data_IF_737499570694
#
_entry.id   IF_737499570694
#
_cell.length_a   1.000
_cell.length_b   1.000
_cell.length_c   1.000
_cell.angle_alpha   90.00
_cell.angle_beta   90.00
_cell.angle_gamma   90.00
#
_symmetry.space_group_name_H-M   'P 1'
#
loop_
_entity.id
_entity.type
_entity.pdbx_description
1 polymer ?
#
# COMPACT_ATOMS: atom_id res chain seq x y z
N UNK A 1 -7.42 -28.56 -31.83
CA UNK A 1 -6.07 -27.14 -31.22
C UNK A 1 -6.35 -25.99 -31.59
N UNK A 2 -6.42 -25.23 -30.80
CA UNK A 2 -6.47 -23.74 -31.55
C UNK A 2 -5.47 -22.97 -32.29
N UNK A 3 -5.32 -22.58 -33.19
CA UNK A 3 -4.74 -21.63 -34.27
C UNK A 3 -3.92 -20.59 -32.86
N UNK A 4 -4.27 -19.97 -31.97
CA UNK A 4 -4.52 -19.07 -30.88
C UNK A 4 -3.35 -20.32 -30.19
N UNK A 5 -3.14 -20.92 -29.94
CA UNK A 5 -2.46 -21.77 -29.10
C UNK A 5 -0.84 -21.58 -29.39
N UNK A 6 -0.66 -21.98 -30.54
CA UNK A 6 0.68 -22.18 -32.06
C UNK A 6 0.89 -20.69 -32.08
N UNK A 7 0.30 -19.99 -32.18
CA UNK A 7 0.95 -18.43 -31.94
C UNK A 7 1.46 -17.78 -30.99
N UNK A 8 1.14 -17.98 -29.98
CA UNK A 8 1.88 -17.58 -28.50
C UNK A 8 2.85 -18.34 -27.73
N UNK A 9 3.29 -19.71 -28.23
CA UNK A 9 4.41 -20.61 -28.26
C UNK A 9 4.96 -19.73 -29.15
N UNK A 10 5.19 -19.52 -30.45
CA UNK A 10 5.97 -19.11 -31.30
C UNK A 10 6.49 -17.60 -31.36
N UNK A 11 5.63 -17.00 -30.61
CA UNK A 11 5.68 -15.46 -29.73
C UNK A 11 7.01 -15.91 -28.72
N UNK A 12 6.64 -16.86 -27.77
CA UNK A 12 7.42 -16.87 -26.45
C UNK A 12 8.58 -17.56 -27.10
N UNK A 13 9.08 -18.25 -27.90
CA UNK A 13 10.38 -18.82 -28.77
C UNK A 13 11.12 -17.84 -28.85
N UNK A 14 10.27 -16.41 -29.46
CA UNK A 14 11.23 -15.41 -30.54
C UNK A 14 11.43 -14.75 -28.91
N UNK A 15 10.74 -14.29 -27.98
CA UNK A 15 11.60 -13.81 -26.50
C UNK A 15 12.88 -14.63 -26.04
N UNK A 16 12.51 -15.65 -26.34
CA UNK A 16 13.75 -17.07 -25.81
C UNK A 16 14.93 -16.52 -26.27
N UNK A 17 14.74 -16.42 -27.82
CA UNK A 17 15.72 -16.25 -28.04
C UNK A 17 16.16 -14.82 -28.44
N UNK A 18 15.81 -13.85 -28.19
CA UNK A 18 16.12 -12.39 -27.92
C UNK A 18 17.18 -12.58 -26.80
N UNK A 19 16.97 -13.47 -25.42
CA UNK A 19 17.41 -13.34 -24.26
C UNK A 19 18.50 -13.99 -24.31
N UNK A 20 18.75 -15.08 -25.50
CA UNK A 20 19.74 -16.05 -25.69
C UNK A 20 20.64 -15.36 -26.49
N UNK A 21 20.36 -14.24 -27.08
CA UNK A 21 21.20 -13.55 -28.02
C UNK A 21 21.18 -14.30 -29.58
N UNK A 22 20.02 -15.13 -29.54
CA UNK A 22 20.14 -16.25 -30.93
C UNK A 22 19.37 -15.17 -32.14
N UNK A 23 18.21 -14.15 -31.58
CA UNK A 23 17.69 -13.72 -32.75
C UNK A 23 18.18 -11.91 -32.70
N UNK A 24 18.37 -11.26 -33.39
CA UNK A 24 18.81 -10.07 -33.98
C UNK A 24 17.95 -9.03 -34.89
N UNK A 25 17.50 -8.27 -34.39
CA UNK A 25 16.86 -6.92 -34.75
C UNK A 25 17.89 -6.38 -36.11
N UNK A 26 17.02 -5.93 -37.33
CA UNK A 26 17.73 -5.38 -38.12
C UNK A 26 17.36 -3.97 -38.28
N UNK A 27 16.45 -3.63 -37.41
CA UNK A 27 15.66 -1.73 -37.06
C UNK A 27 14.90 -1.47 -36.01
N UNK A 28 15.09 -0.56 -35.90
CA UNK A 28 14.15 0.18 -34.70
C UNK A 28 12.96 -0.12 -34.48
N UNK A 29 12.05 -0.08 -35.70
CA UNK A 29 10.68 -0.64 -36.17
C UNK A 29 10.44 -1.65 -36.02
N UNK A 30 11.66 -2.97 -36.38
CA UNK A 30 11.43 -4.71 -35.72
C UNK A 30 10.84 -4.69 -34.51
N UNK A 31 11.52 -3.90 -33.88
CA UNK A 31 11.72 -4.29 -32.47
C UNK A 31 10.43 -3.73 -31.63
N UNK A 32 10.09 -2.37 -32.54
CA UNK A 32 8.94 -1.47 -32.16
C UNK A 32 7.47 -2.29 -31.94
N UNK A 33 7.59 -3.05 -33.59
CA UNK A 33 6.43 -4.18 -34.06
C UNK A 33 6.33 -5.70 -33.16
N UNK A 34 7.61 -6.28 -33.02
CA UNK A 34 7.83 -7.13 -32.12
C UNK A 34 7.52 -7.12 -31.03
N UNK A 35 7.58 -6.15 -29.88
CA UNK A 35 7.01 -5.82 -28.46
C UNK A 35 6.02 -5.50 -28.33
N UNK A 36 5.41 -4.79 -29.46
CA UNK A 36 4.30 -3.81 -29.44
C UNK A 36 2.80 -4.80 -29.38
N UNK A 37 2.88 -6.33 -30.66
CA UNK A 37 2.23 -7.07 -30.67
C UNK A 37 1.65 -7.86 -29.67
N UNK A 38 2.29 -8.55 -28.47
CA UNK A 38 1.58 -9.01 -27.61
C UNK A 38 1.18 -7.87 -26.75
N UNK A 39 1.31 -6.46 -26.69
CA UNK A 39 0.84 -5.59 -25.87
C UNK A 39 -0.86 -4.90 -26.30
N UNK A 40 -0.40 -5.31 -27.40
CA UNK A 40 -1.60 -4.98 -28.39
C UNK A 40 -2.91 -6.15 -27.95
N UNK A 41 -2.60 -7.26 -27.61
CA UNK A 41 -3.38 -8.35 -27.59
C UNK A 41 -3.42 -8.12 -25.86
N UNK A 42 -2.96 -7.53 -25.34
CA UNK A 42 -3.02 -7.48 -23.50
C UNK A 42 -4.03 -6.11 -23.07
N UNK A 43 -3.99 -5.18 -23.83
CA UNK A 43 -4.54 -3.87 -23.72
C UNK A 43 -5.48 -3.73 -24.52
N UNK A 44 -5.34 -3.81 -25.88
CA UNK A 44 -5.88 -3.26 -26.88
C UNK A 44 -5.50 -2.25 -27.68
N UNK A 45 -5.29 -1.88 -29.07
CA UNK A 45 -4.71 -0.93 -29.57
C UNK A 45 -4.46 0.87 -29.32
N UNK A 46 -5.79 0.79 -28.92
CA UNK A 46 -5.79 2.19 -28.37
C UNK A 46 -5.18 2.66 -26.74
N UNK A 47 -4.59 1.40 -26.11
CA UNK A 47 -4.06 1.60 -24.79
C UNK A 47 -2.40 1.83 -25.29
N UNK A 48 -2.12 1.52 -26.27
CA UNK A 48 -0.55 1.12 -27.03
C UNK A 48 0.23 2.94 -26.81
N UNK A 49 -0.60 3.94 -27.06
CA UNK A 49 0.17 5.13 -26.96
C UNK A 49 0.43 5.36 -28.17
N UNK A 50 1.82 5.91 -28.31
CA UNK A 50 2.83 6.06 -29.01
C UNK A 50 3.14 4.71 -30.10
N UNK A 51 2.79 3.88 -29.13
CA UNK A 51 2.97 2.13 -30.37
C UNK A 51 1.96 1.67 -30.76
N UNK A 52 0.77 2.43 -30.92
CA UNK A 52 -0.56 1.68 -31.86
C UNK A 52 -0.11 1.59 -33.00
N UNK A 53 0.71 2.21 -34.01
CA UNK A 53 1.16 2.14 -35.09
C UNK A 53 1.75 0.67 -35.44
N UNK A 54 2.20 0.09 -34.37
CA UNK A 54 2.60 -1.21 -34.16
C UNK A 54 2.04 -2.13 -33.50
N UNK A 55 0.81 -1.97 -33.82
CA UNK A 55 0.00 -3.38 -32.78
C UNK A 55 -1.12 -3.88 -34.14
N UNK A 56 -1.35 -5.10 -33.68
CA UNK A 56 -1.86 -5.88 -34.63
C UNK A 56 -3.86 -5.51 -33.95
N UNK A 57 -4.26 -6.30 -34.27
CA UNK A 57 -5.85 -6.35 -33.89
C UNK A 57 -5.85 -7.10 -32.74
N UNK A 58 -6.56 -6.47 -31.80
CA UNK A 58 -6.56 -7.67 -30.70
C UNK A 58 -7.17 -8.86 -30.98
N UNK A 59 -6.46 -9.54 -29.79
CA UNK A 59 -6.64 -11.62 -29.87
C UNK A 59 -7.24 -11.49 -28.15
N UNK A 60 -7.57 -12.28 -27.78
CA UNK A 60 -8.42 -12.53 -26.37
C UNK A 60 -7.63 -13.30 -25.17
N UNK A 61 -6.44 -14.04 -26.12
CA UNK A 61 -5.59 -14.64 -24.44
C UNK A 61 -4.19 -14.50 -25.17
N UNK A 62 -3.67 -13.83 -23.54
CA UNK A 62 -2.68 -13.70 -23.41
C UNK A 62 -2.08 -14.49 -22.06
N UNK A 63 -0.72 -15.44 -22.43
CA UNK A 63 -0.43 -16.44 -21.28
C UNK A 63 0.76 -15.52 -20.61
N UNK A 64 0.70 -16.26 -19.23
CA UNK A 64 1.88 -15.74 -18.30
C UNK A 64 2.96 -15.50 -18.19
N UNK A 65 3.76 -17.08 -19.33
CA UNK A 65 4.78 -16.93 -19.71
C UNK A 65 4.90 -16.40 -20.86
N UNK A 66 4.48 -16.02 -21.89
CA UNK A 66 4.97 -15.07 -22.48
C UNK A 66 4.82 -13.67 -22.52
N UNK A 67 4.02 -13.25 -20.99
CA UNK A 67 5.03 -11.86 -20.78
C UNK A 67 5.39 -11.66 -19.78
N UNK A 68 6.48 -12.95 -18.87
CA UNK A 68 7.65 -13.49 -18.40
C UNK A 68 8.64 -13.11 -19.41
N UNK A 69 8.57 -13.99 -20.92
CA UNK A 69 9.30 -14.29 -21.47
C UNK A 69 10.02 -12.97 -22.14
N UNK A 70 8.66 -11.91 -22.23
CA UNK A 70 9.00 -10.65 -22.91
C UNK A 70 9.59 -9.45 -22.14
N UNK A 71 9.16 -9.92 -20.44
CA UNK A 71 9.82 -8.78 -19.76
C UNK A 71 11.21 -9.43 -19.25
N UNK A 72 12.04 -10.35 -19.30
CA UNK A 72 13.15 -11.08 -19.49
C UNK A 72 14.02 -10.65 -20.36
N UNK A 73 13.34 -11.26 -21.67
CA UNK A 73 14.20 -10.43 -23.03
C UNK A 73 14.39 -8.68 -23.07
N UNK A 74 13.43 -8.29 -22.27
CA UNK A 74 13.40 -6.68 -22.36
C UNK A 74 14.76 -6.41 -20.79
N UNK A 75 14.72 -6.83 -20.33
CA UNK A 75 15.61 -6.47 -19.58
C UNK A 75 17.23 -6.96 -19.29
N UNK A 76 17.12 -8.01 -19.93
CA UNK A 76 18.81 -8.93 -20.16
C UNK A 76 19.36 -8.68 -21.47
N UNK A 77 18.35 -8.42 -22.43
CA UNK A 77 19.09 -7.80 -23.81
C UNK A 77 18.81 -6.66 -24.52
N UNK A 78 17.56 -5.94 -24.43
CA UNK A 78 16.30 -5.07 -25.19
C UNK A 78 17.63 -3.88 -24.31
N UNK A 79 17.53 -3.49 -23.36
CA UNK A 79 17.73 -2.22 -22.53
C UNK A 79 19.19 -2.26 -22.56
N UNK A 80 19.95 -3.43 -22.59
CA UNK A 80 21.38 -2.97 -23.07
C UNK A 80 21.44 -2.86 -24.66
N UNK A 81 20.88 -3.66 -25.87
CA UNK A 81 21.57 -3.40 -26.52
C UNK A 81 20.64 -1.87 -27.53
N UNK A 82 19.68 -1.66 -27.48
CA UNK A 82 18.84 -0.90 -27.79
C UNK A 82 18.00 -0.09 -26.60
N UNK A 83 18.32 0.33 -25.60
CA UNK A 83 17.45 1.55 -24.99
C UNK A 83 17.82 2.88 -25.93
N UNK A 84 19.48 3.32 -26.02
CA UNK A 84 18.90 4.30 -26.51
C UNK A 84 18.56 4.65 -28.43
N UNK A 85 18.95 3.46 -28.73
CA UNK A 85 18.41 3.76 -30.30
C UNK A 85 16.35 3.97 -30.32
N UNK A 86 15.78 3.18 -29.38
CA UNK A 86 14.41 3.29 -28.85
C UNK A 86 14.00 4.80 -28.67
N UNK A 87 15.21 5.34 -27.71
CA UNK A 87 14.73 6.76 -27.40
C UNK A 87 13.60 6.88 -26.67
N UNK A 88 12.64 8.18 -26.93
CA UNK A 88 11.44 7.91 -26.37
C UNK A 88 10.41 6.65 -25.84
N UNK A 89 10.37 5.81 -27.30
CA UNK A 89 9.61 4.72 -26.96
C UNK A 89 10.14 3.08 -26.29
N UNK A 90 11.78 3.41 -26.04
CA UNK A 90 11.84 3.14 -24.68
C UNK A 90 11.11 2.99 -23.37
N UNK A 91 10.58 4.15 -23.16
CA UNK A 91 9.69 4.46 -21.61
C UNK A 91 8.76 4.05 -21.89
N UNK A 92 8.03 3.87 -22.94
CA UNK A 92 6.37 3.73 -23.30
C UNK A 92 6.34 2.18 -23.09
N UNK A 93 7.98 1.46 -23.76
CA UNK A 93 7.79 0.10 -23.58
C UNK A 93 8.10 -0.90 -22.10
N UNK A 94 8.98 0.11 -21.48
CA UNK A 94 8.84 -0.32 -20.09
C UNK A 94 8.09 -0.33 -19.28
N UNK A 95 7.09 1.01 -19.35
CA UNK A 95 5.83 1.73 -18.31
C UNK A 95 4.56 0.24 -19.09
N UNK A 96 4.59 -0.05 -20.36
CA UNK A 96 3.43 -1.14 -20.33
C UNK A 96 3.55 -2.54 -20.26
N UNK A 97 5.34 -2.76 -20.35
CA UNK A 97 5.70 -4.01 -20.38
C UNK A 97 5.76 -4.92 -18.58
N UNK A 98 5.87 -3.77 -18.24
CA UNK A 98 5.86 -3.82 -16.71
C UNK A 98 4.98 -3.35 -15.39
N UNK A 99 3.78 -2.71 -15.97
CA UNK A 99 3.22 -1.71 -14.83
C UNK A 99 1.82 -1.92 -15.79
N UNK A 100 1.69 -2.17 -16.85
CA UNK A 100 0.71 -2.05 -17.98
C UNK A 100 -0.21 -0.72 -18.24
N UNK A 101 -1.59 -0.67 -19.14
CA UNK A 101 -2.36 0.10 -19.11
C UNK A 101 -2.97 1.06 -17.78
N UNK A 102 -2.73 2.45 -17.60
CA UNK A 102 -3.49 2.94 -16.86
C UNK A 102 -5.10 2.96 -16.58
N UNK A 103 -5.24 2.78 -17.90
CA UNK A 103 -6.92 2.43 -18.23
C UNK A 103 -7.70 1.60 -17.48
N UNK A 104 -8.70 2.09 -16.18
CA UNK A 104 -9.54 1.40 -15.15
C UNK A 104 -10.01 -0.28 -16.10
N UNK A 105 -10.56 -0.19 -17.47
CA UNK A 105 -10.52 -1.79 -18.42
C UNK A 105 -9.64 -2.42 -18.28
N UNK A 106 -8.66 -2.18 -17.77
CA UNK A 106 -7.33 -2.86 -18.04
C UNK A 106 -6.80 -3.38 -16.58
N UNK A 107 -7.59 -3.13 -15.74
CA UNK A 107 -6.78 -3.31 -14.19
C UNK A 107 -6.43 -4.89 -14.08
N UNK A 108 -7.29 -5.92 -14.47
CA UNK A 108 -6.98 -6.79 -14.34
C UNK A 108 -5.60 -7.23 -15.03
N UNK A 109 -5.41 -7.22 -16.25
CA UNK A 109 -4.42 -7.41 -17.20
C UNK A 109 -3.11 -6.56 -16.63
N UNK A 110 -3.06 -5.36 -16.34
CA UNK A 110 -2.12 -4.20 -15.52
C UNK A 110 -1.87 -5.07 -14.17
N UNK A 111 -2.64 -5.56 -13.27
CA UNK A 111 -2.01 -6.45 -12.40
C UNK A 111 -1.65 -7.53 -12.86
N UNK A 112 -1.83 -8.65 -13.56
CA UNK A 112 -1.20 -9.66 -13.99
C UNK A 112 0.15 -9.26 -14.42
N UNK A 113 0.56 -8.59 -15.48
CA UNK A 113 1.80 -8.02 -15.93
C UNK A 113 2.43 -7.46 -14.45
N UNK A 114 2.04 -6.85 -13.68
CA UNK A 114 2.91 -6.24 -12.68
C UNK A 114 3.30 -7.46 -11.68
N UNK A 115 2.74 -8.74 -11.35
CA UNK A 115 2.85 -9.65 -10.99
C UNK A 115 4.24 -10.82 -11.35
N UNK A 116 3.62 -10.52 -12.83
CA UNK A 116 4.86 -11.10 -13.70
C UNK A 116 6.27 -10.65 -13.70
N UNK A 117 6.29 -9.41 -13.72
CA UNK A 117 7.24 -8.40 -13.79
C UNK A 117 7.79 -8.64 -12.00
N UNK A 118 7.31 -9.01 -10.86
CA UNK A 118 7.56 -8.62 -9.15
C UNK A 118 8.52 -10.43 -9.53
N UNK A 119 7.78 -11.39 -10.33
CA UNK A 119 8.74 -12.38 -10.92
C UNK A 119 10.25 -12.13 -11.52
N UNK A 120 10.11 -11.94 -12.40
CA UNK A 120 10.69 -11.80 -13.50
C UNK A 120 12.29 -11.02 -12.69
N UNK A 121 12.14 -9.76 -12.61
CA UNK A 121 12.82 -8.70 -11.69
C UNK A 121 13.45 -9.42 -10.51
N UNK A 122 12.76 -10.24 -9.55
CA UNK A 122 12.88 -10.96 -8.74
C UNK A 122 14.00 -12.16 -8.97
N UNK A 123 14.01 -12.66 -10.06
CA UNK A 123 15.21 -13.53 -10.98
C UNK A 123 15.88 -13.04 -11.62
N UNK A 124 15.86 -11.52 -12.16
CA UNK A 124 17.17 -11.23 -13.05
C UNK A 124 17.90 -10.50 -11.82
N UNK A 125 17.85 -9.67 -10.88
CA UNK A 125 18.31 -9.40 -9.60
C UNK A 125 19.17 -10.24 -8.73
N UNK A 126 18.97 -11.68 -9.17
CA UNK A 126 19.71 -12.92 -8.54
C UNK A 126 20.70 -13.39 -9.50
N UNK A 127 20.42 -12.91 -10.38
CA UNK A 127 21.80 -13.55 -11.88
C UNK A 127 22.47 -12.94 -12.64
N UNK A 128 21.97 -11.25 -12.29
CA UNK A 128 22.41 -10.22 -13.36
C UNK A 128 23.90 -9.54 -12.57
N UNK A 129 24.85 -8.67 -13.46
CA UNK A 129 25.72 -7.85 -13.27
C UNK A 129 26.24 -6.62 -14.46
N UNK A 130 26.52 -5.55 -13.73
CA UNK A 130 26.69 -4.87 -14.78
C UNK A 130 25.95 -4.08 -15.11
N UNK A 131 25.57 -3.65 -17.06
CA UNK A 131 24.67 -2.37 -17.34
C UNK A 131 23.13 -2.76 -16.78
N UNK A 132 23.00 -4.62 -17.17
CA UNK A 132 21.66 -4.98 -16.89
C UNK A 132 20.87 -4.92 -15.45
N UNK A 133 22.29 -5.20 -14.61
CA UNK A 133 21.62 -4.81 -12.96
C UNK A 133 21.33 -3.06 -13.09
N UNK A 134 22.43 -2.20 -13.30
CA UNK A 134 22.04 -1.17 -13.31
C UNK A 134 20.25 -0.55 -13.79
N UNK A 135 20.33 -1.31 -14.88
CA UNK A 135 18.98 -1.04 -15.69
C UNK A 135 17.49 -1.89 -14.83
N UNK A 136 17.48 -2.97 -14.34
CA UNK A 136 16.90 -3.76 -13.45
C UNK A 136 16.57 -2.77 -12.18
N UNK A 137 17.22 -2.02 -11.35
CA UNK A 137 17.40 -1.81 -10.40
C UNK A 137 16.76 -0.05 -10.70
N UNK A 138 16.99 0.47 -11.52
CA UNK A 138 16.34 2.15 -12.14
C UNK A 138 14.84 1.71 -12.02
N UNK A 139 14.61 0.49 -12.95
CA UNK A 139 13.42 -0.01 -12.78
C UNK A 139 12.64 -0.11 -11.59
N UNK A 140 13.16 -0.55 -10.90
CA UNK A 140 12.68 -0.83 -9.35
C UNK A 140 12.41 0.85 -8.86
N UNK A 141 13.32 1.51 -8.38
CA UNK A 141 12.96 2.86 -8.93
C UNK A 141 11.65 3.55 -9.27
N UNK A 142 11.39 3.20 -10.55
CA UNK A 142 9.99 3.44 -11.46
C UNK A 142 9.00 3.04 -10.86
N UNK A 143 9.09 1.46 -10.19
CA UNK A 143 8.33 0.83 -9.86
C UNK A 143 7.40 1.63 -8.65
N UNK A 144 8.40 2.30 -7.72
CA UNK A 144 7.93 2.50 -6.64
C UNK A 144 6.50 3.83 -6.91
N UNK A 145 6.71 3.92 -7.71
CA UNK A 145 5.22 4.79 -8.13
C UNK A 145 4.16 4.28 -9.20
N UNK A 146 4.54 3.05 -9.88
CA UNK A 146 3.67 2.42 -10.74
C UNK A 146 3.01 1.29 -10.20
N UNK A 147 3.83 0.75 -8.84
CA UNK A 147 2.65 -0.69 -8.77
C UNK A 147 1.63 -0.33 -8.04
N UNK A 148 0.92 -0.90 -8.19
CA UNK A 148 -0.79 -0.80 -8.03
C UNK A 148 -1.07 -2.02 -7.26
N UNK A 149 -1.20 -1.77 -5.99
CA UNK A 149 -2.20 -3.09 -4.98
C UNK A 149 -3.46 -3.47 -5.62
N UNK A 150 -4.20 -2.58 -6.33
CA UNK A 150 -5.59 -2.30 -6.68
C UNK A 150 -5.50 -2.90 -8.21
N UNK A 151 -4.63 -3.18 -8.98
CA UNK A 151 -4.76 -3.47 -10.06
C UNK A 151 -4.21 -4.87 -10.02
N UNK A 152 -3.31 -5.54 -8.72
CA UNK A 152 -3.56 -6.76 -8.71
C UNK A 152 -4.41 -7.45 -8.12
N UNK A 153 -5.10 -6.73 -6.99
CA UNK A 153 -6.31 -7.51 -6.37
C UNK A 153 -7.39 -7.57 -7.89
N UNK A 154 -7.15 -6.72 -8.53
CA UNK A 154 -8.57 -6.99 -9.45
C UNK A 154 -7.59 -8.31 -10.63
N UNK A 155 -6.61 -8.26 -11.04
CA UNK A 155 -5.81 -9.11 -11.54
C UNK A 155 -6.39 -11.07 -10.37
N UNK A 156 -6.24 -10.89 -9.63
CA UNK A 156 -6.46 -12.10 -7.92
C UNK A 156 -8.04 -12.09 -8.37
N UNK A 157 -9.00 -10.99 -8.83
CA UNK A 157 -10.42 -11.65 -8.67
C UNK A 157 -11.12 -11.91 -9.66
N UNK A 158 -10.41 -11.64 -10.89
CA UNK A 158 -10.61 -12.19 -12.75
C UNK A 158 -9.85 -14.24 -13.09
N UNK A 159 -9.09 -14.00 -11.79
CA UNK A 159 -8.38 -15.68 -12.04
C UNK A 159 -9.77 -16.50 -11.60
N UNK A 160 -10.15 -17.39 -12.23
CA UNK A 160 -11.05 -18.62 -12.52
C UNK A 160 -10.69 -19.74 -10.73
N UNK A 161 -9.31 -19.60 -11.15
CA UNK A 161 -8.67 -20.81 -10.04
C UNK A 161 -8.73 -19.95 -8.62
N UNK A 162 -9.36 -19.95 -8.03
CA UNK A 162 -9.14 -19.54 -6.76
C UNK A 162 -8.03 -19.84 -5.75
N UNK A 163 -7.39 -21.53 -5.84
CA UNK A 163 -6.07 -21.96 -5.46
C UNK A 163 -5.01 -21.13 -6.36
N UNK A 164 -5.46 -20.87 -7.40
CA UNK A 164 -4.03 -20.59 -7.93
C UNK A 164 -4.50 -18.40 -7.68
N UNK A 165 -5.32 -18.13 -7.64
CA UNK A 165 -5.38 -16.27 -7.53
C UNK A 165 -4.73 -16.41 -6.02
N UNK A 166 -5.01 -17.19 -4.51
CA UNK A 166 -4.90 -17.41 -3.68
C UNK A 166 -2.89 -17.23 -3.46
N UNK A 167 -2.46 -18.25 -4.21
CA UNK A 167 -0.48 -18.33 -4.43
C UNK A 167 -0.50 -17.23 -5.07
N UNK A 168 -1.08 -16.56 -6.10
CA UNK A 168 -0.39 -15.27 -7.08
C UNK A 168 -0.43 -14.15 -6.29
N UNK A 169 -1.40 -13.87 -5.16
CA UNK A 169 -1.80 -13.07 -4.47
C UNK A 169 -0.38 -12.93 -3.49
N UNK A 170 -0.60 -14.22 -2.86
CA UNK A 170 0.86 -14.44 -1.50
C UNK A 170 1.95 -14.53 -2.01
N UNK A 171 2.13 -14.67 -3.08
CA UNK A 171 3.51 -14.75 -3.99
C UNK A 171 4.06 -13.60 -4.28
N UNK A 172 2.93 -12.25 -4.84
CA UNK A 172 3.23 -11.16 -4.88
C UNK A 172 3.55 -10.45 -3.90
N UNK A 173 2.55 -10.38 -2.48
CA UNK A 173 2.93 -9.67 -1.62
C UNK A 173 4.13 -9.97 -0.75
N UNK A 174 4.64 -11.47 -0.81
CA UNK A 174 5.65 -11.75 -0.70
C UNK A 174 6.74 -10.90 -1.21
N UNK A 175 6.97 -11.01 -2.61
CA UNK A 175 8.00 -10.47 -3.41
C UNK A 175 8.01 -8.95 -3.47
N UNK A 176 7.18 -8.07 -3.26
CA UNK A 176 7.25 -6.88 -2.95
C UNK A 176 7.72 -6.32 -2.00
N UNK A 177 7.34 -7.63 -0.94
CA UNK A 177 7.88 -7.19 0.48
C UNK A 177 9.38 -7.36 0.53
N UNK A 178 9.99 -8.44 -0.18
CA UNK A 178 11.48 -9.11 -0.44
C UNK A 178 12.23 -7.77 -0.82
N UNK A 179 11.68 -7.04 -2.12
CA UNK A 179 12.33 -6.40 -3.52
C UNK A 179 13.32 -5.18 -2.76
N UNK A 180 13.17 -5.20 -1.71
CA UNK A 180 14.62 -4.17 -1.04
C UNK A 180 15.40 -4.63 -0.51
N UNK A 181 15.29 -5.91 -0.37
CA UNK A 181 16.36 -6.74 0.29
C UNK A 181 17.33 -7.72 -0.98
N UNK A 182 16.71 -8.25 -1.68
CA UNK A 182 16.88 -8.39 -3.02
C UNK A 182 17.33 -7.16 -3.76
N UNK A 183 17.12 -6.43 -4.11
CA UNK A 183 17.86 -5.16 -4.42
C UNK A 183 19.64 -4.74 -3.59
N UNK A 184 19.62 -4.84 -2.24
CA UNK A 184 20.43 -4.78 -1.51
C UNK A 184 21.35 -6.00 -2.04
N UNK A 185 21.14 -7.08 -1.64
CA UNK A 185 21.76 -7.87 -2.18
C UNK A 185 22.87 -8.31 -3.50
N UNK A 186 21.94 -7.97 -4.12
CA UNK A 186 22.26 -7.44 -5.88
C UNK A 186 23.35 -6.58 -6.10
N UNK A 187 23.13 -5.19 -5.65
CA UNK A 187 24.35 -4.04 -5.24
C UNK A 187 25.01 -4.68 -4.41
N UNK A 188 25.46 -5.64 -3.51
CA UNK A 188 26.39 -5.45 -2.52
C UNK A 188 26.25 -4.58 -1.16
N UNK A 189 24.74 -3.75 -1.13
CA UNK A 189 24.61 -2.91 -0.28
C UNK A 189 24.24 -1.79 -0.57
N UNK A 190 24.57 -1.76 -1.80
CA UNK A 190 24.71 0.04 -2.54
C UNK A 190 23.08 0.05 -2.65
N UNK A 191 22.34 0.45 -2.04
CA UNK A 191 20.66 0.52 -2.69
C UNK A 191 20.56 2.25 -2.65
N UNK A 192 19.15 2.65 -3.58
CA UNK A 192 19.27 3.74 -3.53
C UNK A 192 18.20 3.80 -2.70
N UNK A 193 18.25 5.37 -2.37
CA UNK A 193 17.42 5.65 -0.88
C UNK A 193 15.95 5.63 -1.53
N UNK A 194 15.58 5.38 -2.66
CA UNK A 194 13.83 5.10 -2.71
C UNK A 194 13.19 3.63 -2.70
N UNK A 195 14.57 2.79 -2.47
CA UNK A 195 14.44 1.06 -2.21
C UNK A 195 15.01 0.86 -1.04
N UNK A 196 15.33 1.68 -0.08
CA UNK A 196 15.26 1.68 1.17
C UNK A 196 13.99 1.38 1.70
N UNK A 197 13.99 -0.40 2.65
CA UNK A 197 12.83 -1.00 2.91
C UNK A 197 11.51 0.16 3.93
N UNK A 198 11.82 0.91 3.85
CA UNK A 198 10.92 1.76 4.76
C UNK A 198 9.94 2.42 3.66
N UNK A 199 10.84 3.30 3.13
CA UNK A 199 10.10 4.18 1.82
C UNK A 199 9.72 3.56 0.40
N UNK A 200 10.29 2.38 0.60
CA UNK A 200 9.46 1.57 -0.58
C UNK A 200 8.02 0.56 -0.04
N UNK A 201 8.22 0.04 0.92
CA UNK A 201 6.93 -0.34 1.87
C UNK A 201 6.17 0.44 2.22
N UNK A 202 6.07 1.94 2.77
CA UNK A 202 5.45 3.31 2.66
C UNK A 202 4.76 2.92 1.10
N UNK A 203 5.76 3.30 0.28
CA UNK A 203 4.90 3.92 -1.07
C UNK A 203 4.24 3.01 -1.70
N UNK A 204 4.55 1.64 -1.31
CA UNK A 204 3.98 0.10 -2.34
C UNK A 204 2.60 -0.64 -1.43
N UNK A 205 3.20 -0.72 -0.15
CA UNK A 205 2.51 -1.65 0.21
C UNK A 205 1.05 -0.40 1.22
N UNK A 206 1.78 0.72 1.70
CA UNK A 206 0.98 1.16 2.74
C UNK A 206 0.23 2.19 1.53
N UNK A 207 0.71 2.62 0.92
CA UNK A 207 0.30 3.88 -0.03
C UNK A 207 -0.77 3.19 -1.00
N UNK A 208 -0.55 1.90 -1.08
CA UNK A 208 -1.17 1.32 -2.20
C UNK A 208 -2.66 0.81 -1.29
N UNK A 209 -2.46 0.10 0.21
CA UNK A 209 -3.76 -0.61 0.84
C UNK A 209 -4.92 1.07 0.75
N UNK A 210 -4.37 2.26 1.31
CA UNK A 210 -5.00 3.40 1.56
C UNK A 210 -5.61 3.87 -0.10
N UNK A 211 -4.90 3.50 -1.27
CA UNK A 211 -5.73 3.44 -2.43
C UNK A 211 -6.89 2.28 -3.00
N UNK A 212 -6.73 1.45 -2.69
CA UNK A 212 -7.05 0.05 -2.59
C UNK A 212 -8.25 -0.18 -1.54
N UNK A 213 -7.96 0.53 -0.58
CA UNK A 213 -9.28 0.61 0.46
C UNK A 213 -10.61 1.53 0.12
N UNK A 214 -10.42 2.33 -0.71
CA UNK A 214 -11.65 3.13 -1.16
C UNK A 214 -12.33 2.96 -1.84
N UNK A 215 -12.25 1.88 -2.89
CA UNK A 215 -12.91 1.05 -3.90
C UNK A 215 -12.86 -0.11 -3.62
N UNK A 216 -12.67 -1.00 -2.26
CA UNK A 216 -12.83 -2.29 -1.84
C UNK A 216 -14.10 -2.27 -1.51
N UNK A 217 -15.07 -2.24 -2.27
CA UNK A 217 -16.54 -2.71 -1.88
C UNK A 217 -17.37 -4.34 -1.23
N UNK A 218 -16.17 -4.81 -1.99
CA UNK A 218 -16.66 -6.87 -1.96
C UNK A 218 -15.92 -7.02 -0.73
N UNK A 219 -16.31 -8.22 0.15
CA UNK A 219 -15.76 -9.15 0.89
C UNK A 219 -14.38 -10.05 0.63
N UNK A 220 -14.35 -10.39 -0.69
CA UNK A 220 -12.78 -10.79 -0.93
C UNK A 220 -12.04 -9.22 -1.01
N UNK A 221 -12.22 -8.29 -1.17
CA UNK A 221 -11.40 -7.41 -1.25
C UNK A 221 -10.73 -7.13 -0.05
N UNK A 222 -12.24 -6.98 0.58
CA UNK A 222 -11.55 -6.15 1.80
C UNK A 222 -10.68 -7.94 2.70
N UNK A 223 -10.52 -9.18 2.44
CA UNK A 223 -9.86 -10.13 2.57
C UNK A 223 -8.47 -9.80 2.20
N UNK A 224 -7.90 -9.75 0.43
CA UNK A 224 -7.20 -9.37 -0.07
C UNK A 224 -6.07 -8.08 0.63
N UNK A 225 -7.07 -6.74 1.40
CA UNK A 225 -6.40 -6.09 2.34
C UNK A 225 -6.24 -6.41 3.35
N UNK A 226 -6.65 -7.55 4.38
CA UNK A 226 -6.41 -7.93 5.39
C UNK A 226 -5.16 -8.71 5.10
N UNK A 227 -4.58 -8.89 4.09
CA UNK A 227 -3.48 -10.06 3.90
C UNK A 227 -1.85 -9.10 3.84
N UNK A 228 -2.18 -7.91 3.55
CA UNK A 228 -1.38 -6.69 3.09
C UNK A 228 -1.37 -6.10 4.50
N UNK A 229 -2.47 -6.12 6.07
CA UNK A 229 -2.25 -5.57 6.92
C UNK A 229 -1.45 -6.95 8.18
N UNK A 230 -2.09 -7.91 7.50
CA UNK A 230 -0.85 -9.06 8.35
C UNK A 230 0.17 -9.12 7.82
N UNK A 231 0.43 -8.76 6.63
CA UNK A 231 2.15 -9.29 5.96
C UNK A 231 2.59 -8.01 6.80
N UNK A 232 2.32 -6.48 6.76
CA UNK A 232 2.87 -5.40 7.38
C UNK A 232 3.11 -5.25 8.82
N UNK A 233 2.09 -6.08 9.51
CA UNK A 233 2.22 -6.44 10.85
C UNK A 233 3.74 -7.91 11.13
N UNK A 234 3.86 -8.84 10.16
CA UNK A 234 4.68 -9.74 10.34
C UNK A 234 6.24 -8.94 9.80
N UNK A 235 5.88 -8.03 8.82
CA UNK A 235 7.31 -7.54 8.88
C UNK A 235 7.89 -6.54 10.53
N UNK A 236 6.99 -6.35 10.92
CA UNK A 236 7.02 -5.16 12.25
C UNK A 236 7.21 -4.12 12.35
N UNK A 237 6.20 -3.55 10.79
CA UNK A 237 6.32 -2.04 10.59
C UNK A 237 4.93 -1.30 10.94
N UNK A 238 4.07 -2.33 11.07
CA UNK A 238 2.94 -1.70 11.66
C UNK A 238 3.39 -1.10 13.82
N UNK A 239 4.66 -1.91 13.93
CA UNK A 239 4.74 -1.63 15.40
C UNK A 239 6.20 -0.53 15.79
N UNK A 240 6.23 -0.08 14.42
CA UNK A 240 7.18 1.03 14.54
C UNK A 240 6.75 2.23 15.10
N UNK A 241 7.29 3.16 16.18
CA UNK A 241 6.65 4.17 16.23
C UNK A 241 6.90 5.51 15.09
N UNK A 242 5.67 6.28 15.42
CA UNK A 242 6.15 7.29 14.20
C UNK A 242 7.50 8.14 14.41
N UNK A 243 8.41 7.73 13.68
CA UNK A 243 9.63 8.11 13.70
C UNK A 243 9.65 9.81 13.55
N UNK A 244 10.70 10.82 13.93
CA UNK A 244 11.09 12.02 13.45
C UNK A 244 10.48 12.69 11.92
N UNK A 245 10.56 11.11 11.06
CA UNK A 245 10.20 11.73 9.55
C UNK A 245 9.42 11.87 9.08
N UNK A 246 7.94 11.60 9.60
CA UNK A 246 6.77 11.69 9.16
C UNK A 246 6.41 10.41 7.96
N UNK A 247 7.70 9.36 8.60
CA UNK A 247 6.95 8.44 7.35
C UNK A 247 6.33 7.20 8.38
N UNK A 248 6.61 6.80 7.78
CA UNK A 248 5.71 5.13 8.57
C UNK A 248 4.36 5.17 7.71
N UNK A 249 3.35 3.78 8.69
CA UNK A 249 2.42 3.26 8.01
C UNK A 249 1.21 4.45 8.62
N UNK A 250 0.76 5.52 9.50
CA UNK A 250 -0.58 5.78 9.75
C UNK A 250 0.30 7.12 9.19
N UNK A 251 0.85 8.17 9.14
CA UNK A 251 0.80 9.07 8.36
C UNK A 251 0.82 8.94 6.99
N UNK A 252 1.57 7.55 6.57
CA UNK A 252 1.18 7.53 4.88
C UNK A 252 -0.43 7.29 5.08
N UNK A 253 -0.97 6.63 5.63
CA UNK A 253 -2.61 6.09 5.43
C UNK A 253 -3.55 7.42 5.54
N UNK A 254 -3.16 8.36 6.94
CA UNK A 254 -3.62 9.27 7.14
C UNK A 254 -3.88 10.42 5.49
N UNK A 255 -2.61 10.93 4.89
CA UNK A 255 -2.19 11.44 3.93
C UNK A 255 -3.26 10.69 2.46
N UNK A 256 -3.43 9.40 2.44
CA UNK A 256 -3.85 8.83 1.04
C UNK A 256 -5.37 8.97 1.21
N UNK A 257 -5.90 8.76 2.89
CA UNK A 257 -7.37 8.69 3.03
C UNK A 257 -8.14 9.91 3.37
N UNK A 258 -7.38 10.23 4.09
CA UNK A 258 -8.13 11.61 5.09
C UNK A 258 -9.12 12.51 4.51
N UNK A 259 -8.92 12.54 3.26
CA UNK A 259 -9.58 13.36 2.63
C UNK A 259 -10.96 12.74 1.99
N UNK A 260 -11.06 11.59 1.97
CA UNK A 260 -11.82 10.53 1.57
C UNK A 260 -13.33 10.38 2.01
N UNK A 261 -14.48 10.39 1.93
CA UNK A 261 -15.57 10.02 2.68
C UNK A 261 -16.15 8.33 2.99
N UNK A 262 -15.09 8.09 1.50
CA UNK A 262 -16.04 6.08 1.80
C UNK A 262 -14.80 5.44 2.60
N UNK A 263 -13.36 6.21 3.51
CA UNK A 263 -13.23 5.46 3.92
C UNK A 263 -13.44 5.09 5.27
N UNK A 264 -14.14 6.07 5.83
CA UNK A 264 -14.80 5.12 7.60
C UNK A 264 -15.34 3.80 7.12
N UNK A 265 -16.47 3.95 6.19
CA UNK A 265 -17.08 2.82 5.94
C UNK A 265 -15.93 1.68 5.42
N UNK A 266 -14.84 1.52 4.74
CA UNK A 266 -14.29 0.33 4.45
C UNK A 266 -13.66 -0.17 5.03
N UNK A 267 -12.95 1.57 5.99
CA UNK A 267 -11.57 0.93 7.00
C UNK A 267 -12.72 -0.43 8.21
N UNK A 268 -13.97 0.37 8.20
CA UNK A 268 -14.67 -0.63 9.05
C UNK A 268 -14.72 -1.70 8.77
N UNK A 269 -14.70 -2.01 7.31
CA UNK A 269 -14.95 -3.48 6.88
C UNK A 269 -13.97 -4.03 6.84
N UNK A 270 -12.51 -3.38 6.90
CA UNK A 270 -11.41 -4.38 7.37
C UNK A 270 -11.00 -4.33 8.46
N UNK A 271 -11.26 -3.54 9.37
CA UNK A 271 -11.32 -3.98 10.96
C UNK A 271 -11.70 -4.74 11.39
N UNK A 272 -13.18 -5.18 10.81
CA UNK A 272 -14.38 -6.49 11.40
C UNK A 272 -13.18 -7.64 10.69
N UNK A 273 -12.93 -8.07 9.33
CA UNK A 273 -12.01 -8.94 9.04
C UNK A 273 -10.89 -9.27 9.90
N UNK A 274 -10.34 -7.68 10.53
CA UNK A 274 -8.82 -8.12 11.28
C UNK A 274 -9.00 -8.96 12.69
N UNK A 275 -8.38 -9.42 12.63
CA UNK A 275 -7.95 -9.84 14.22
C UNK A 275 -7.75 -9.36 15.32
N UNK A 276 -8.52 -9.42 16.75
CA UNK A 276 -8.29 -8.61 17.55
C UNK A 276 -6.65 -8.14 18.14
N UNK A 277 -5.86 -9.23 17.95
CA UNK A 277 -4.60 -8.90 18.46
C UNK A 277 -3.67 -7.56 16.93
N UNK A 278 -3.86 -7.68 15.79
CA UNK A 278 -4.34 -6.82 14.76
C UNK A 278 -4.69 -5.32 15.01
N UNK A 279 -6.12 -5.54 15.84
CA UNK A 279 -6.96 -4.33 15.98
C UNK A 279 -6.11 -3.63 16.75
N UNK A 280 -6.11 -4.34 18.34
CA UNK A 280 -5.07 -3.17 19.15
C UNK A 280 -4.23 -2.78 18.92
N UNK A 281 -3.49 -3.59 18.17
CA UNK A 281 -1.93 -2.83 17.85
C UNK A 281 -2.47 -1.59 16.74
N UNK A 282 -2.76 -1.36 15.60
CA UNK A 282 -3.60 -0.57 14.75
C UNK A 282 -3.99 0.69 16.04
N UNK A 283 -5.25 0.51 16.46
CA UNK A 283 -5.30 1.15 17.37
C UNK A 283 -4.01 2.00 18.57
N UNK A 284 -3.92 1.38 18.87
CA UNK A 284 -2.41 1.70 19.98
C UNK A 284 -1.20 2.33 18.81
N UNK A 285 -0.45 2.47 18.13
CA UNK A 285 0.22 2.70 16.88
C UNK A 285 -0.18 3.88 16.50
N UNK A 286 -2.17 3.90 16.11
CA UNK A 286 -2.30 5.37 15.67
C UNK A 286 -2.22 6.24 16.98
N UNK A 287 -2.89 6.10 18.02
CA UNK A 287 -2.26 6.76 19.19
C UNK A 287 -1.60 7.24 19.25
N UNK A 288 -0.18 6.83 19.51
CA UNK A 288 0.80 7.00 19.66
C UNK A 288 1.48 8.02 18.34
N UNK A 289 0.95 7.73 16.96
CA UNK A 289 1.42 8.87 15.73
C UNK A 289 0.50 9.95 16.43
N UNK A 290 -0.77 9.84 16.94
CA UNK A 290 -1.39 11.34 17.18
C UNK A 290 -0.82 11.90 18.30
N UNK A 291 -0.31 11.12 19.58
CA UNK A 291 0.59 11.51 20.29
C UNK A 291 1.49 12.49 20.08
N UNK A 292 2.69 11.88 19.04
CA UNK A 292 3.65 12.30 18.49
C UNK A 292 3.51 13.72 17.83
N UNK A 293 2.40 13.15 16.80
CA UNK A 293 2.06 15.06 16.25
C UNK A 293 1.39 15.82 16.93
N UNK A 294 0.79 16.17 17.88
CA UNK A 294 0.89 17.21 18.93
C UNK A 294 1.60 17.02 19.66
N UNK A 295 2.44 16.47 20.09
CA UNK A 295 3.54 16.90 20.63
C UNK A 295 5.01 17.68 20.32
N UNK A 296 4.77 17.88 18.34
CA UNK A 296 5.34 18.19 17.48
C UNK A 296 5.63 19.44 17.27
N UNK A 297 4.24 20.45 18.33
CA UNK A 297 4.23 21.75 17.79
C UNK A 297 3.27 22.25 18.66
N UNK A 298 2.96 21.63 19.51
CA UNK A 298 1.59 22.07 20.41
C UNK A 298 1.85 21.99 21.78
N UNK A 299 1.41 22.71 22.67
CA UNK A 299 2.06 22.40 24.11
C UNK A 299 1.36 21.00 24.92
N UNK A 300 2.85 20.57 24.82
CA UNK A 300 2.73 19.00 25.19
C UNK A 300 2.32 18.36 26.85
N UNK A 301 2.04 20.20 27.52
CA UNK A 301 1.82 20.55 28.74
C UNK A 301 0.86 21.18 28.87
N UNK A 302 0.26 21.25 30.13
CA UNK A 302 -1.17 22.34 30.71
C UNK A 302 -0.53 23.63 30.52
N UNK A 303 0.26 23.80 30.80
CA UNK A 303 1.46 25.05 31.20
C UNK A 303 2.15 25.27 29.85
N UNK A 304 2.44 26.31 29.48
CA UNK A 304 3.96 25.89 28.61
C UNK A 304 4.80 26.55 29.59
N UNK A 305 6.47 26.09 28.77
CA UNK A 305 7.49 26.79 29.75
C UNK A 305 8.02 28.05 29.21
N UNK A 306 6.96 28.72 28.38
CA UNK A 306 6.89 30.29 28.15
C UNK A 306 6.33 31.12 28.61
N UNK A 307 5.33 30.68 29.63
CA UNK A 307 4.11 31.08 30.23
C UNK A 307 4.59 30.86 31.86
N UNK A 308 5.29 30.00 32.24
CA UNK A 308 5.91 29.81 33.75
C UNK A 308 6.15 31.27 33.95
N UNK A 309 5.96 31.65 35.09
CA UNK A 309 6.03 32.98 36.02
C UNK A 309 5.88 34.00 35.39
N UNK A 310 4.72 33.83 34.57
CA UNK A 310 4.30 34.95 34.03
C UNK A 310 2.54 35.00 34.44
N UNK A 311 1.94 35.64 35.87
CA UNK A 311 0.84 35.61 36.04
C UNK A 311 -0.33 36.00 35.17
N UNK A 312 -1.64 35.14 34.55
CA UNK A 312 -2.77 35.10 33.60
C UNK A 312 -2.43 34.83 31.92
N UNK A 313 -1.08 34.09 32.08
CA UNK A 313 -0.90 33.85 30.92
C UNK A 313 -0.75 32.17 30.94
N UNK A 314 -1.09 31.31 32.16
CA UNK A 314 -1.05 30.10 32.06
C UNK A 314 -2.20 29.35 30.86
N UNK A 315 -1.80 28.45 30.46
CA UNK A 315 -2.33 27.73 29.50
C UNK A 315 -2.84 28.37 28.02
N UNK A 316 -2.64 29.65 27.87
CA UNK A 316 -2.96 30.82 26.65
C UNK A 316 -2.43 29.87 25.58
N UNK A 317 -1.02 28.82 25.48
CA UNK A 317 -0.62 28.35 24.04
C UNK A 317 -1.95 26.62 24.12
N UNK A 318 -2.10 26.17 25.57
CA UNK A 318 -2.65 25.04 25.38
C UNK A 318 -3.81 25.19 25.20
N UNK A 319 -4.77 26.15 25.47
CA UNK A 319 -5.91 27.03 24.75
C UNK A 319 -6.05 28.21 23.61
N UNK A 320 -5.04 27.40 22.58
CA UNK A 320 -4.97 28.32 21.79
C UNK A 320 -5.68 27.56 20.39
N UNK A 321 -6.14 28.66 19.35
CA UNK A 321 -6.70 28.04 17.91
C UNK A 321 -6.07 27.06 17.61
N UNK A 322 -4.61 27.20 17.65
CA UNK A 322 -3.37 25.92 16.87
C UNK A 322 -4.14 24.57 17.39
N UNK A 323 -4.00 24.37 18.77
CA UNK A 323 -4.34 23.27 19.52
C UNK A 323 -5.92 23.02 19.64
N UNK A 324 -6.79 23.47 19.43
CA UNK A 324 -8.11 22.89 19.29
C UNK A 324 -8.39 22.80 17.23
N UNK A 325 -7.33 23.28 16.72
CA UNK A 325 -7.23 22.59 15.59
C UNK A 325 -6.91 20.94 15.70
N UNK A 326 -5.78 20.73 16.12
CA UNK A 326 -5.19 19.55 16.31
C UNK A 326 -5.96 18.74 16.94
N UNK A 327 -6.79 19.13 18.08
CA UNK A 327 -7.82 18.09 19.33
C UNK A 327 -9.09 18.08 18.33
N UNK A 328 -9.31 19.09 17.08
CA UNK A 328 -10.61 18.40 16.47
C UNK A 328 -10.17 17.65 15.49
N UNK A 329 -9.22 17.82 14.44
CA UNK A 329 -8.17 16.68 13.96
C UNK A 329 -8.20 15.43 14.38
N UNK A 330 -7.71 15.25 15.36
CA UNK A 330 -7.27 13.76 16.15
C UNK A 330 -8.53 13.61 16.75
N UNK A 331 -9.24 13.95 16.96
CA UNK A 331 -11.08 13.63 17.34
C UNK A 331 -11.61 13.11 15.92
N UNK A 332 -10.95 13.64 15.02
CA UNK A 332 -11.81 13.46 13.37
C UNK A 332 -11.31 12.33 13.48
N UNK A 333 -9.66 12.18 13.43
CA UNK A 333 -9.18 10.71 12.56
C UNK A 333 -9.51 9.56 13.54
N UNK A 334 -9.39 9.37 14.93
CA UNK A 334 -10.17 8.67 15.81
C UNK A 334 -11.78 8.48 15.51
N UNK A 335 -12.36 9.09 15.18
CA UNK A 335 -13.74 8.94 14.49
C UNK A 335 -13.77 7.81 13.16
N UNK A 336 -13.29 8.59 12.66
CA UNK A 336 -12.86 7.18 11.00
C UNK A 336 -11.95 6.05 11.24
N UNK A 337 -10.83 6.30 12.39
CA UNK A 337 -10.39 4.97 12.40
C UNK A 337 -10.47 3.88 13.43
N UNK A 338 -11.08 4.25 14.15
CA UNK A 338 -12.12 3.71 15.74
C UNK A 338 -12.91 3.92 15.67
N UNK A 339 -14.10 3.09 14.34
CA UNK A 339 -15.74 3.37 14.37
C UNK A 339 -15.94 2.86 15.60
N UNK A 340 -16.77 2.69 16.31
CA UNK A 340 -17.87 1.76 16.64
C UNK A 340 -18.20 0.34 16.24
N UNK A 341 -18.10 -0.73 16.66
CA UNK A 341 -18.30 -1.75 16.10
C UNK A 341 -19.89 -1.60 15.61
N UNK A 342 -20.73 -1.28 14.50
CA UNK A 342 -22.01 -1.78 13.94
C UNK A 342 -22.81 -2.87 14.42
N UNK A 343 -23.94 -2.20 14.86
CA UNK A 343 -24.56 -3.66 15.68
C UNK A 343 -25.09 -5.03 14.76
N UNK A 344 -24.27 -5.28 13.83
CA UNK A 344 -24.86 -6.59 12.98
C UNK A 344 -24.04 -7.76 13.71
N UNK A 345 -23.29 -7.63 14.50
CA UNK A 345 -22.17 -8.58 14.75
C UNK A 345 -22.25 -10.02 16.36
N UNK A 346 -23.75 -9.62 16.65
CA UNK A 346 -23.87 -11.02 17.71
C UNK A 346 -24.29 -12.04 17.07
N UNK A 347 -23.53 -13.06 16.74
CA UNK A 347 -23.80 -14.31 16.79
C UNK A 347 -22.96 -15.41 17.66
N UNK A 348 -23.29 -15.65 18.62
CA UNK A 348 -22.49 -16.27 19.62
C UNK A 348 -21.50 -15.62 21.51
N UNK A 349 -22.65 -14.77 21.62
CA UNK A 349 -22.76 -14.50 23.14
C UNK A 349 -23.44 -13.08 23.58
N UNK A 350 -24.67 -13.54 24.22
CA UNK A 350 -25.44 -12.70 25.05
C UNK A 350 -25.03 -11.36 25.16
N UNK A 351 -26.11 -9.99 24.48
CA UNK A 351 -26.29 -8.81 25.23
C UNK A 351 -25.08 -8.16 26.14
N UNK A 352 -24.67 -7.14 25.16
CA UNK A 352 -23.88 -5.82 25.64
C UNK A 352 -22.92 -5.24 23.94
N UNK A 353 -23.85 -5.50 22.73
CA UNK A 353 -22.22 -5.36 22.09
C UNK A 353 -21.80 -4.26 21.55
N UNK A 354 -22.60 -2.62 21.81
CA UNK A 354 -21.82 -1.62 21.12
C UNK A 354 -21.58 -0.84 22.61
N UNK A 355 -22.77 -0.58 23.34
CA UNK A 355 -22.23 -0.14 25.06
C UNK A 355 -20.65 -0.07 25.31
N UNK A 356 -20.24 -1.03 24.94
CA UNK A 356 -18.95 -1.66 25.37
C UNK A 356 -17.90 -1.22 24.71
N UNK A 357 -17.76 -0.89 23.25
CA UNK A 357 -16.78 -0.39 22.62
C UNK A 357 -16.08 0.48 22.89
N UNK A 358 -16.74 1.72 23.51
CA UNK A 358 -16.08 2.93 23.88
C UNK A 358 -15.33 3.11 25.01
N UNK A 359 -15.90 2.30 26.01
CA UNK A 359 -15.40 1.94 27.24
C UNK A 359 -13.69 1.39 27.17
N UNK A 360 -14.28 -0.17 26.59
CA UNK A 360 -12.91 -0.70 26.03
C UNK A 360 -12.13 -0.39 25.57
N UNK A 361 -11.82 0.26 23.88
CA UNK A 361 -11.21 0.89 23.46
C UNK A 361 -10.21 1.82 24.26
N UNK A 362 -11.14 2.99 24.74
CA UNK A 362 -10.33 3.83 25.82
C UNK A 362 -9.58 2.92 27.26
N UNK A 363 -10.17 2.06 27.69
CA UNK A 363 -9.23 1.65 28.90
C UNK A 363 -8.06 0.35 28.34
N UNK A 364 -8.32 -0.05 27.10
CA UNK A 364 -7.45 -1.16 26.43
C UNK A 364 -6.18 -0.23 26.07
N UNK A 365 -6.35 0.75 25.39
CA UNK A 365 -5.36 2.26 24.51
C UNK A 365 -5.11 2.93 25.08
N UNK A 366 -5.83 3.78 25.72
CA UNK A 366 -5.67 5.71 26.21
C UNK A 366 -5.29 5.32 27.57
N UNK A 367 -6.00 4.42 28.27
CA UNK A 367 -5.46 4.45 29.65
C UNK A 367 -4.55 3.54 30.11
N UNK A 368 -4.02 2.60 29.25
CA UNK A 368 -3.24 1.35 30.09
C UNK A 368 -1.64 1.46 29.31
N UNK A 369 -1.21 2.55 27.76
CA UNK A 369 -0.61 1.66 26.64
C UNK A 369 -0.13 2.62 26.14
N UNK A 370 -0.73 4.10 26.17
CA UNK A 370 0.07 5.70 25.58
C UNK A 370 -0.24 6.43 26.69
N UNK A 371 1.09 7.24 26.79
CA UNK A 371 1.23 8.21 27.59
C UNK A 371 0.37 9.51 26.91
N UNK A 372 -0.54 10.00 27.54
CA UNK A 372 -1.84 11.05 26.94
C UNK A 372 -1.07 12.32 27.37
N UNK A 373 -0.92 12.61 26.55
CA UNK A 373 -0.55 14.43 26.44
C UNK A 373 -1.97 15.09 26.41
N UNK A 374 -1.95 16.57 27.34
CA UNK A 374 -2.98 17.08 27.24
C UNK A 374 -4.16 17.56 26.41
N UNK A 375 -3.67 17.72 25.11
CA UNK A 375 -4.08 17.85 23.68
C UNK A 375 -4.91 16.15 23.45
N UNK A 376 -3.91 15.08 23.37
CA UNK A 376 -4.59 14.06 22.93
C UNK A 376 -5.27 13.52 23.69
N UNK A 377 -5.26 13.87 25.20
CA UNK A 377 -6.63 13.95 26.36
C UNK A 377 -8.04 14.23 25.71
N UNK A 378 -7.37 15.40 25.89
CA UNK A 378 -9.01 16.30 25.31
C UNK A 378 -9.32 15.80 23.79
N UNK A 379 -8.89 15.73 22.94
CA UNK A 379 -9.20 14.28 21.92
C UNK A 379 -9.65 13.80 21.79
N UNK A 380 -9.49 12.70 23.08
CA UNK A 380 -10.21 11.71 23.52
C UNK A 380 -11.73 12.20 23.51
N UNK A 381 -11.76 13.29 24.70
CA UNK A 381 -12.97 13.84 25.08
C UNK A 381 -13.90 14.31 24.22
N UNK A 382 -13.42 14.94 23.30
CA UNK A 382 -14.23 15.34 21.88
C UNK A 382 -15.21 14.20 20.75
N UNK A 383 -13.75 13.13 20.83
CA UNK A 383 -14.02 11.92 20.65
C UNK A 383 -15.08 11.29 21.29
N UNK A 384 -15.12 10.91 22.24
CA UNK A 384 -16.41 10.07 23.11
C UNK A 384 -17.32 11.30 23.21
N UNK A 385 -17.12 12.13 22.92
CA UNK A 385 -18.91 13.16 22.56
C UNK A 385 -19.57 12.79 21.85
N UNK A 386 -19.54 11.51 20.70
CA UNK A 386 -20.42 11.16 19.61
C UNK A 386 -20.73 9.12 20.56
N UNK A 387 -20.32 9.57 22.15
CA UNK A 387 -20.63 8.09 22.37
C UNK A 387 -22.25 8.60 23.18
N UNK A 388 -22.90 7.27 23.10
CA UNK A 388 -24.03 7.50 24.17
C UNK A 388 -23.78 7.57 25.06
N UNK A 389 -24.63 8.25 25.93
CA UNK A 389 -24.81 9.39 27.75
C UNK A 389 -23.88 8.34 28.15
N UNK A 390 -24.61 6.54 28.34
CA UNK A 390 -24.17 5.59 29.42
C UNK A 390 -22.38 5.64 29.23
N UNK A 391 -22.10 4.97 27.88
CA UNK A 391 -20.80 4.99 27.81
C UNK A 391 -19.50 6.31 28.13
N UNK A 392 -20.23 7.63 27.69
CA UNK A 392 -19.60 8.63 28.43
C UNK A 392 -19.55 8.12 29.99
N UNK A 393 -20.15 8.11 30.60
CA UNK A 393 -20.17 7.93 32.04
C UNK A 393 -19.24 7.05 32.65
N UNK A 394 -19.03 6.06 31.79
CA UNK A 394 -18.14 4.77 32.04
C UNK A 394 -17.29 4.99 31.69
N UNK A 395 -17.07 5.84 30.93
CA UNK A 395 -15.46 5.98 30.46
C UNK A 395 -15.06 7.00 31.18
N UNK A 396 -15.82 7.77 31.56
CA UNK A 396 -15.48 8.88 32.95
C UNK A 396 -14.97 8.29 34.23
N UNK A 397 -15.68 7.08 34.28
CA UNK A 397 -15.59 6.51 35.44
C UNK A 397 -14.03 5.74 35.63
N UNK A 398 -13.97 4.91 34.01
CA UNK A 398 -12.48 3.98 33.84
C UNK A 398 -11.53 5.03 34.03
N UNK A 399 -11.44 6.27 33.89
CA UNK A 399 -10.32 6.89 33.98
C UNK A 399 -10.31 7.57 35.00
N UNK A 400 -11.14 7.80 35.86
CA UNK A 400 -11.07 8.30 37.52
C UNK A 400 -10.25 6.66 37.89
N UNK A 401 -11.10 6.17 37.89
CA UNK A 401 -10.32 4.81 38.59
C UNK A 401 -9.27 4.82 38.50
N UNK A 402 -8.49 5.07 36.74
CA UNK A 402 -7.17 4.72 36.61
C UNK A 402 -6.60 5.98 37.05
N UNK A 403 -6.69 6.99 37.41
CA UNK A 403 -5.88 8.52 37.74
C UNK A 403 -5.87 8.04 39.07
N UNK A 404 -7.04 7.14 40.82
CA UNK A 404 -6.64 7.26 41.86
C UNK A 404 -5.93 6.03 42.09
N UNK A 405 -5.47 4.61 41.34
CA UNK A 405 -4.90 3.85 41.25
C UNK A 405 -3.10 3.93 41.26
N UNK A 406 -2.96 5.29 40.34
CA UNK A 406 -1.70 6.09 40.36
C UNK A 406 -1.63 7.08 41.09
N UNK A 407 -2.28 7.28 42.08
CA UNK A 407 -1.93 7.98 43.05
C UNK A 407 -1.39 7.37 44.39
#
# INVERSE_FOLDING_TARGET
MSEDGQDVRALRRGFEAVTQGTRRFGSRDEVLRFYAAPLARLFGPDQLGALQVFGPEASDKVDVLLVEAMQESLLVRLGVDWATALGAAWKTLLELTFFGSAAESCAGQAGMVQQCALRTVSRVLATTSGETLEQTVQLCVTARERISLGAMMAAVGAEPNRARARVAWTEALRLLGALPDRVANATKGDVPQALKGECWIDATLVRGLGDALQHATDKPEVELLRDVLVRLDRSGHLSRAADSSTAGFWPTILRTTATKSTTTTQWAKLRRVAGSSLRKRLDTTLLQTLQHAAMRGFAGTLVAPTETGKPGTEGSAFLSSASHAVVAASAHVMGIFIPPNSPADESDSDTDTEALHYVRTLKCTALSRVSQSPVLAWAWATYLLRAPVRDRLDCLTAALERWADTA
#
